data_IF_110662176553
#
_entry.id   IF_110662176553
#
_cell.length_a   1.000
_cell.length_b   1.000
_cell.length_c   1.000
_cell.angle_alpha   90.00
_cell.angle_beta   90.00
_cell.angle_gamma   90.00
#
_symmetry.space_group_name_H-M   'P 1'
#
loop_
_entity.id
_entity.type
_entity.pdbx_description
1 polymer ?
#
# COMPACT_ATOMS: atom_id res chain seq x y z
N UNK A 1 -10.43 1.05 19.17
CA UNK A 1 -9.12 1.91 19.24
C UNK A 1 -8.77 1.74 17.53
N UNK A 2 -7.84 2.19 16.72
CA UNK A 2 -7.04 2.33 15.83
C UNK A 2 -5.54 2.51 15.68
N UNK A 3 -4.70 1.02 15.77
CA UNK A 3 -3.48 1.27 15.40
C UNK A 3 -2.95 1.44 14.15
N UNK A 4 -2.09 2.78 14.03
CA UNK A 4 -1.70 3.43 13.24
C UNK A 4 0.06 2.80 12.80
N UNK A 5 -0.15 2.16 11.77
CA UNK A 5 1.40 1.36 11.38
C UNK A 5 2.32 2.08 10.69
N UNK A 6 3.27 2.85 10.97
CA UNK A 6 4.27 3.31 9.96
C UNK A 6 5.52 3.37 9.14
N UNK A 7 5.68 2.55 8.59
CA UNK A 7 7.12 1.94 8.21
C UNK A 7 7.69 2.82 7.62
N UNK A 8 9.02 3.23 8.05
CA UNK A 8 9.94 4.19 7.73
C UNK A 8 11.54 3.63 7.39
N UNK A 9 11.96 4.34 6.17
CA UNK A 9 13.42 4.02 6.28
C UNK A 9 13.61 6.05 5.32
N UNK A 10 14.57 6.54 6.47
CA UNK A 10 14.72 7.81 6.04
C UNK A 10 13.42 8.45 5.71
N UNK A 11 14.05 9.86 4.87
CA UNK A 11 12.40 11.08 4.27
C UNK A 11 11.53 11.48 5.93
N UNK A 12 12.58 12.16 6.39
CA UNK A 12 12.33 12.53 7.74
C UNK A 12 10.94 14.02 7.32
N UNK A 13 11.31 14.78 6.42
CA UNK A 13 10.38 15.37 5.56
C UNK A 13 8.95 14.85 5.46
N UNK A 14 8.96 14.21 4.96
CA UNK A 14 7.56 13.21 4.46
C UNK A 14 6.72 12.82 6.06
N UNK A 15 7.78 11.98 6.69
CA UNK A 15 7.53 11.40 7.89
C UNK A 15 6.35 12.60 8.54
N UNK A 16 7.44 13.51 8.88
CA UNK A 16 6.90 15.00 9.28
C UNK A 16 5.34 15.70 8.77
N UNK A 17 5.04 15.32 7.53
CA UNK A 17 4.11 15.99 7.38
C UNK A 17 2.89 15.08 7.25
N UNK A 18 3.09 13.62 7.21
CA UNK A 18 1.77 12.36 7.55
C UNK A 18 2.05 12.81 8.75
N UNK A 19 2.73 12.88 9.96
CA UNK A 19 2.30 13.14 11.46
C UNK A 19 1.45 14.03 11.48
N UNK A 20 1.93 14.81 11.54
CA UNK A 20 1.07 15.93 10.90
C UNK A 20 -0.41 16.37 10.42
N UNK A 21 -0.69 15.50 9.75
CA UNK A 21 -1.94 15.16 9.14
C UNK A 21 -2.69 13.91 9.71
N UNK A 22 -1.90 13.28 10.92
CA UNK A 22 -2.67 12.69 11.54
C UNK A 22 -2.67 13.28 12.39
N UNK A 23 -2.54 14.17 13.03
CA UNK A 23 -2.46 15.14 14.41
C UNK A 23 -4.26 15.75 14.71
N UNK A 24 -4.40 16.56 12.82
CA UNK A 24 -5.47 17.23 12.57
C UNK A 24 -6.29 16.17 12.36
N UNK A 25 -6.71 14.83 12.48
CA UNK A 25 -7.47 14.00 12.57
C UNK A 25 -8.92 14.37 13.52
N UNK A 26 -9.96 14.26 13.21
CA UNK A 26 -11.28 14.32 13.84
C UNK A 26 -11.59 13.32 14.99
N UNK A 27 -11.29 12.47 14.42
CA UNK A 27 -11.19 10.85 15.46
C UNK A 27 -10.02 10.76 16.24
N UNK A 28 -10.35 10.90 17.39
CA UNK A 28 -8.77 10.70 18.37
C UNK A 28 -8.47 9.52 19.20
N UNK A 29 -9.47 7.93 18.62
CA UNK A 29 -9.09 7.14 19.51
C UNK A 29 -7.87 6.48 18.37
N UNK A 30 -7.30 6.63 18.29
CA UNK A 30 -5.85 6.35 17.46
C UNK A 30 -4.68 6.25 18.26
N UNK A 31 -3.33 5.09 18.15
CA UNK A 31 -2.11 5.23 18.46
C UNK A 31 -1.28 5.18 17.24
N UNK A 32 0.14 5.79 17.22
CA UNK A 32 0.42 5.89 15.75
C UNK A 32 2.07 4.56 16.40
N UNK A 33 2.21 4.12 15.88
CA UNK A 33 3.60 3.00 15.87
C UNK A 33 4.48 3.57 14.50
N UNK A 34 5.52 4.16 14.64
CA UNK A 34 6.01 4.51 13.63
C UNK A 34 7.32 3.57 13.70
N UNK A 35 7.14 2.92 13.17
CA UNK A 35 8.79 1.90 12.64
C UNK A 35 9.85 2.26 11.94
N UNK A 36 11.06 2.82 12.73
CA UNK A 36 12.48 3.29 11.70
C UNK A 36 13.21 2.16 11.65
N UNK A 37 13.19 2.00 10.35
CA UNK A 37 13.99 0.49 10.07
C UNK A 37 15.35 1.18 9.79
N UNK A 38 16.06 1.63 11.07
CA UNK A 38 17.48 2.05 11.06
C UNK A 38 17.85 3.27 9.86
N UNK A 39 17.13 4.11 10.00
CA UNK A 39 16.90 6.00 9.52
C UNK A 39 18.17 6.50 9.97
N UNK A 40 19.15 7.20 8.89
CA UNK A 40 20.09 8.01 8.87
C UNK A 40 19.97 9.36 8.90
N UNK A 41 19.34 10.11 8.98
CA UNK A 41 18.49 11.20 8.47
C UNK A 41 18.44 11.88 9.61
N UNK A 42 18.61 11.57 10.69
CA UNK A 42 18.03 12.24 12.01
C UNK A 42 16.40 11.88 12.04
N UNK A 43 15.86 11.04 11.66
CA UNK A 43 14.04 10.56 11.91
C UNK A 43 13.78 9.90 12.99
N UNK A 44 14.86 9.51 13.71
CA UNK A 44 14.51 8.96 15.30
C UNK A 44 14.50 10.10 16.01
N UNK A 45 15.46 10.78 16.24
CA UNK A 45 15.72 11.88 16.69
C UNK A 45 14.76 12.68 16.79
N UNK A 46 14.16 13.76 16.10
CA UNK A 46 13.59 14.37 15.82
C UNK A 46 12.03 13.89 16.07
N UNK A 47 11.43 12.38 15.93
CA UNK A 47 10.16 12.09 15.73
C UNK A 47 10.33 12.02 17.49
N UNK A 48 11.28 11.01 17.95
CA UNK A 48 10.83 11.27 19.58
C UNK A 48 11.21 12.39 20.13
N UNK A 49 11.84 13.35 19.94
CA UNK A 49 11.75 14.67 20.90
C UNK A 49 10.30 15.55 20.56
N UNK A 50 9.81 15.49 19.03
CA UNK A 50 8.44 16.11 18.87
C UNK A 50 6.91 15.59 18.53
N UNK A 51 7.55 14.67 18.45
CA UNK A 51 6.14 13.57 18.23
C UNK A 51 6.21 12.67 19.84
N UNK A 52 5.97 13.16 21.22
CA UNK A 52 5.99 11.89 21.94
C UNK A 52 5.26 11.45 22.43
N UNK A 53 4.09 11.54 21.80
CA UNK A 53 3.21 10.32 21.54
C UNK A 53 2.92 9.43 20.68
N UNK A 54 4.27 9.65 19.77
CA UNK A 54 4.31 8.16 19.02
C UNK A 54 5.22 7.36 19.10
N UNK A 55 4.70 6.14 19.24
CA UNK A 55 5.55 4.96 19.88
C UNK A 55 6.54 4.90 18.81
N UNK A 56 7.94 4.10 19.20
CA UNK A 56 9.05 4.39 17.93
C UNK A 56 9.21 2.89 18.23
N UNK A 57 9.14 2.09 17.31
CA UNK A 57 9.88 0.82 16.77
C UNK A 57 11.28 0.79 16.07
N UNK A 58 12.55 0.26 16.38
CA UNK A 58 13.78 0.60 15.69
C UNK A 58 13.96 -0.66 14.89
N UNK A 59 14.84 -0.52 14.08
CA UNK A 59 15.06 -1.63 13.21
C UNK A 59 16.33 -1.23 12.75
N UNK A 60 17.01 -2.31 12.10
CA UNK A 60 18.48 -2.34 11.44
C UNK A 60 18.83 -2.07 10.16
N UNK A 61 18.04 -1.58 9.08
CA UNK A 61 17.97 -1.25 7.90
C UNK A 61 17.96 -2.46 7.20
N UNK A 62 17.68 -3.30 7.33
CA UNK A 62 17.30 -4.74 6.42
C UNK A 62 15.87 -4.92 6.73
N UNK A 63 14.78 -4.87 7.43
CA UNK A 63 13.21 -5.02 7.43
C UNK A 63 12.55 -5.10 6.36
N UNK A 64 13.25 -3.96 5.32
CA UNK A 64 11.74 -3.86 4.19
C UNK A 64 10.64 -3.54 4.80
N UNK A 65 9.80 -2.75 3.67
CA UNK A 65 8.31 -2.83 4.02
C UNK A 65 7.27 -3.82 5.10
N UNK A 66 7.91 -5.14 4.23
CA UNK A 66 6.63 -6.05 4.99
C UNK A 66 6.79 -6.21 6.29
N UNK A 67 8.37 -6.67 6.66
CA UNK A 67 9.23 -7.26 8.43
C UNK A 67 8.81 -5.60 8.81
N UNK A 68 9.26 -4.63 8.45
CA UNK A 68 9.03 -3.58 9.71
C UNK A 68 7.50 -3.46 9.64
N UNK A 69 6.37 -3.19 9.08
CA UNK A 69 4.81 -3.04 9.22
C UNK A 69 4.71 -4.67 10.31
N UNK A 70 5.36 -5.56 10.17
CA UNK A 70 5.12 -6.85 10.85
C UNK A 70 5.55 -6.38 12.64
N UNK A 71 6.97 -6.08 12.04
CA UNK A 71 7.42 -5.80 13.70
C UNK A 71 6.54 -4.22 14.39
N UNK A 72 6.10 -3.23 13.62
CA UNK A 72 4.79 -2.59 14.20
C UNK A 72 3.49 -3.28 14.82
N UNK A 73 3.09 -4.28 14.14
CA UNK A 73 1.80 -5.62 14.24
C UNK A 73 2.09 -5.64 15.53
N UNK A 74 3.63 -6.95 15.86
CA UNK A 74 3.45 -7.49 16.67
C UNK A 74 3.89 -6.66 18.03
N UNK A 75 4.00 -5.08 18.14
CA UNK A 75 4.14 -4.45 19.18
C UNK A 75 3.39 -4.18 19.71
N UNK A 76 1.80 -4.56 19.13
CA UNK A 76 0.65 -4.02 19.67
C UNK A 76 -0.50 -5.32 19.80
N UNK A 77 0.32 -6.39 19.48
CA UNK A 77 -0.66 -7.77 19.75
C UNK A 77 -1.11 -8.03 21.08
N UNK A 78 0.25 -7.84 21.96
CA UNK A 78 -0.33 -8.10 23.39
C UNK A 78 -1.05 -7.34 24.10
N UNK A 79 -1.14 -5.75 23.41
CA UNK A 79 -1.86 -4.77 24.60
C UNK A 79 -3.45 -4.37 23.74
N UNK A 80 -3.39 -4.96 22.34
CA UNK A 80 -4.64 -4.58 22.00
C UNK A 80 -5.99 -6.01 22.05
N UNK A 81 -7.62 -4.88 22.24
CA UNK A 81 -7.95 -5.84 22.00
C UNK A 81 -8.87 -6.28 20.65
N UNK A 82 -9.64 -7.30 20.86
CA UNK A 82 -10.69 -8.20 19.72
C UNK A 82 -10.91 -7.25 18.94
N UNK A 83 -11.30 -6.21 18.94
CA UNK A 83 -12.51 -5.05 18.55
C UNK A 83 -11.60 -4.29 18.05
N UNK A 84 -10.45 -3.64 18.11
CA UNK A 84 -8.84 -2.81 17.76
C UNK A 84 -9.36 -3.13 16.11
N UNK A 85 -8.58 -1.96 15.38
CA UNK A 85 -8.96 -2.08 14.38
C UNK A 85 -6.84 -1.68 14.25
N UNK A 86 -6.32 -2.09 12.70
CA UNK A 86 -5.27 -2.09 12.35
C UNK A 86 -5.21 -1.24 11.19
N UNK A 87 -4.27 0.04 11.09
CA UNK A 87 -4.23 0.96 9.69
C UNK A 87 -3.02 1.14 9.21
N UNK A 88 -2.56 0.36 8.28
CA UNK A 88 -1.30 0.39 7.62
C UNK A 88 -0.97 1.84 6.90
N UNK A 89 0.00 2.86 7.05
CA UNK A 89 0.17 3.58 6.39
C UNK A 89 1.43 4.07 5.85
N UNK A 90 1.80 4.51 4.79
CA UNK A 90 3.28 4.94 4.50
C UNK A 90 3.44 6.13 4.79
N UNK A 91 4.73 6.84 5.10
CA UNK A 91 5.26 8.18 5.81
C UNK A 91 4.68 9.27 4.45
N UNK A 92 4.60 8.68 3.27
CA UNK A 92 4.18 9.73 1.87
C UNK A 92 3.23 10.32 1.56
N UNK A 93 1.87 10.19 2.52
CA UNK A 93 0.91 10.21 2.75
C UNK A 93 0.71 11.39 2.85
N UNK A 94 -0.57 12.27 2.35
CA UNK A 94 -0.99 13.46 3.50
C UNK A 94 -2.70 12.93 3.71
N UNK A 95 -3.60 13.11 4.79
CA UNK A 95 -4.49 12.59 5.04
C UNK A 95 -5.40 14.14 5.09
N UNK A 96 -6.61 13.99 4.91
CA UNK A 96 -7.86 14.84 5.63
C UNK A 96 -8.44 14.57 6.71
N UNK A 97 -8.62 15.41 7.68
CA UNK A 97 -9.40 15.77 8.72
C UNK A 97 -10.08 14.83 8.92
N UNK A 98 -11.18 14.29 7.64
CA UNK A 98 -12.37 13.32 8.16
C UNK A 98 -12.24 12.31 7.98
N UNK A 99 -10.51 12.12 7.56
CA UNK A 99 -10.18 10.33 6.59
C UNK A 99 -10.73 9.04 7.63
N UNK A 100 -10.16 9.33 9.16
CA UNK A 100 -10.24 7.78 9.84
C UNK A 100 -11.95 7.68 10.32
N UNK A 101 -12.68 9.24 10.05
CA UNK A 101 -13.86 8.89 10.26
C UNK A 101 -14.42 7.95 9.28
N UNK A 102 -14.31 8.41 8.08
CA UNK A 102 -14.96 7.45 6.57
C UNK A 102 -14.09 6.53 6.25
N UNK A 103 -12.80 6.24 6.76
CA UNK A 103 -12.59 4.80 7.15
C UNK A 103 -13.09 3.96 8.02
N UNK A 104 -13.83 4.52 9.36
CA UNK A 104 -14.66 3.54 10.24
C UNK A 104 -16.00 3.48 9.69
N UNK A 105 -16.60 4.37 9.15
CA UNK A 105 -18.05 4.32 8.69
C UNK A 105 -17.90 3.30 7.84
N UNK A 106 -17.17 3.21 6.24
CA UNK A 106 -17.10 2.01 5.72
C UNK A 106 -17.01 0.68 6.32
N UNK A 107 -15.79 0.29 7.66
CA UNK A 107 -15.65 -0.74 8.14
C UNK A 107 -17.05 -1.12 8.61
N UNK A 108 -17.66 -0.52 9.56
CA UNK A 108 -19.12 -0.92 10.29
C UNK A 108 -19.94 -1.15 9.53
N UNK A 109 -20.23 -0.38 8.37
CA UNK A 109 -21.27 -1.00 7.21
C UNK A 109 -21.18 -2.15 6.40
N UNK A 110 -19.64 -2.61 6.49
CA UNK A 110 -19.40 -3.82 5.71
C UNK A 110 -19.07 -4.82 6.41
N UNK A 111 -18.35 -4.67 7.65
CA UNK A 111 -17.89 -5.96 8.24
C UNK A 111 -18.10 -7.32 8.46
N UNK A 112 -17.78 -8.27 8.22
CA UNK A 112 -16.18 -8.76 8.35
C UNK A 112 -15.48 -8.22 7.04
N UNK A 113 -14.45 -7.15 7.18
CA UNK A 113 -14.07 -6.57 5.86
C UNK A 113 -12.57 -5.83 5.69
N UNK A 114 -11.86 -5.80 5.14
CA UNK A 114 -10.98 -4.77 5.00
C UNK A 114 -11.17 -3.67 4.27
N UNK A 115 -10.67 -2.49 4.42
CA UNK A 115 -11.39 -0.73 3.91
C UNK A 115 -9.92 -0.57 3.50
N UNK A 116 -9.79 -0.26 1.87
CA UNK A 116 -8.35 0.73 1.65
C UNK A 116 -9.50 1.96 1.94
N UNK A 117 -8.23 2.85 0.95
CA UNK A 117 -8.48 4.20 0.51
C UNK A 117 -8.52 4.62 -0.76
N UNK A 118 -9.28 5.39 -1.68
CA UNK A 118 -9.03 6.01 -2.41
C UNK A 118 -7.42 6.85 -2.28
N UNK A 119 -6.53 6.46 -3.57
CA UNK A 119 -5.36 7.49 -3.68
C UNK A 119 -5.72 8.42 -5.06
N UNK A 120 -4.94 9.47 -4.21
CA UNK A 120 -5.38 10.84 -5.56
C UNK A 120 -3.59 11.48 -5.37
N UNK A 121 -3.35 12.06 -7.07
CA UNK A 121 -1.88 12.81 -6.74
C UNK A 121 -2.32 14.11 -6.39
N UNK A 122 -1.38 14.79 -5.69
CA UNK A 122 -1.03 15.72 -4.81
C UNK A 122 -0.86 16.91 -5.77
N UNK A 123 -0.67 16.81 -7.20
CA UNK A 123 -0.68 17.94 -8.33
C UNK A 123 -1.89 18.04 -8.77
N UNK A 124 -2.98 17.21 -8.47
CA UNK A 124 -3.82 17.15 -9.12
C UNK A 124 -5.05 16.05 -8.46
N UNK A 125 -5.83 16.34 -7.45
CA UNK A 125 -7.01 15.99 -6.30
C UNK A 125 -7.94 15.38 -6.99
N UNK A 126 -8.07 15.64 -8.20
CA UNK A 126 -9.56 15.35 -9.02
C UNK A 126 -8.82 13.89 -10.17
N UNK A 127 -7.30 13.93 -10.00
CA UNK A 127 -6.97 12.52 -11.00
C UNK A 127 -6.89 11.23 -9.61
N UNK A 128 -7.34 10.41 -9.90
CA UNK A 128 -7.32 8.88 -9.04
C UNK A 128 -6.05 8.69 -9.56
N UNK A 129 -5.62 7.79 -8.40
CA UNK A 129 -3.96 7.05 -8.40
C UNK A 129 -5.05 5.36 -8.31
N UNK A 130 -4.99 5.34 -7.40
CA UNK A 130 -5.87 3.85 -6.75
C UNK A 130 -7.43 3.71 -6.67
N UNK A 131 -7.98 3.34 -6.85
CA UNK A 131 -9.52 3.21 -6.43
C UNK A 131 -10.33 1.67 -6.23
N UNK A 132 -9.46 0.62 -6.71
CA UNK A 132 -9.24 -0.43 -6.22
C UNK A 132 -9.02 -1.39 -8.10
N UNK A 133 -8.99 -2.63 -7.91
CA UNK A 133 -8.44 -3.56 -8.66
C UNK A 133 -9.44 -4.84 -9.04
N UNK A 134 -9.54 -4.99 -10.14
CA UNK A 134 -9.78 -6.68 -10.68
C UNK A 134 -8.95 -7.31 -10.93
N UNK A 135 -8.43 -8.38 -10.22
CA UNK A 135 -7.15 -9.24 -10.37
C UNK A 135 -7.80 -10.52 -10.68
N UNK A 136 -7.09 -11.33 -11.97
CA UNK A 136 -7.76 -12.69 -12.38
C UNK A 136 -6.12 -13.64 -12.09
N UNK A 137 -6.91 -14.39 -11.33
CA UNK A 137 -5.73 -15.94 -10.68
C UNK A 137 -4.92 -16.67 -11.72
N UNK A 138 -5.94 -16.21 -13.44
CA UNK A 138 -5.45 -17.48 -14.53
C UNK A 138 -4.20 -16.36 -15.14
N UNK A 139 -4.51 -15.05 -15.57
CA UNK A 139 -3.74 -14.18 -17.15
C UNK A 139 -3.19 -13.42 -16.27
N UNK A 140 -2.84 -12.93 -14.92
CA UNK A 140 -2.18 -12.08 -14.50
C UNK A 140 -2.50 -10.63 -14.83
N UNK A 141 -4.09 -10.74 -14.95
CA UNK A 141 -4.63 -9.26 -15.23
C UNK A 141 -5.13 -8.55 -14.23
N UNK A 142 -4.35 -7.19 -14.29
CA UNK A 142 -5.01 -5.79 -13.32
C UNK A 142 -5.85 -5.41 -13.95
N UNK A 143 -7.27 -5.07 -13.53
CA UNK A 143 -8.00 -4.07 -14.08
C UNK A 143 -8.88 -2.94 -12.85
N UNK A 144 -8.23 -1.57 -13.38
CA UNK A 144 -9.15 -0.59 -12.36
C UNK A 144 -10.30 -0.92 -12.27
N UNK A 145 -11.26 -0.43 -11.11
CA UNK A 145 -12.57 -0.50 -11.26
C UNK A 145 -13.59 0.66 -11.61
N UNK A 146 -12.46 1.51 -11.81
CA UNK A 146 -13.09 2.78 -12.07
C UNK A 146 -12.74 2.58 -13.55
N UNK A 147 -13.72 3.34 -14.44
CA UNK A 147 -13.42 3.55 -15.76
C UNK A 147 -12.13 4.41 -15.97
N UNK A 148 -11.52 4.54 -17.11
CA UNK A 148 -10.08 4.62 -17.52
C UNK A 148 -10.62 6.40 -17.54
N UNK A 149 -9.65 7.39 -17.13
CA UNK A 149 -10.18 9.24 -17.29
C UNK A 149 -10.77 9.30 -16.14
N UNK A 150 -11.74 8.57 -15.36
CA UNK A 150 -12.90 8.75 -14.03
C UNK A 150 -11.90 9.92 -13.13
N UNK A 151 -12.84 11.12 -13.10
CA UNK A 151 -12.68 12.01 -12.12
C UNK A 151 -12.98 11.47 -10.71
N UNK A 152 -12.14 12.26 -9.65
CA UNK A 152 -12.52 11.67 -8.06
C UNK A 152 -13.79 12.44 -7.69
N UNK A 153 -14.24 14.04 -8.28
CA UNK A 153 -15.44 14.46 -7.95
C UNK A 153 -16.56 13.62 -8.70
N UNK A 154 -16.54 12.98 -9.97
CA UNK A 154 -17.19 12.30 -10.74
C UNK A 154 -17.48 11.03 -9.80
N UNK A 155 -16.58 10.15 -9.07
CA UNK A 155 -16.71 8.93 -8.80
C UNK A 155 -17.58 9.16 -7.43
N UNK A 156 -16.70 10.17 -6.30
CA UNK A 156 -17.37 10.82 -5.40
C UNK A 156 -19.50 10.73 -5.07
N UNK A 157 -19.45 11.17 -6.39
CA UNK A 157 -21.05 11.66 -6.62
C UNK A 157 -21.81 10.40 -6.60
N UNK A 158 -21.23 9.52 -6.82
CA UNK A 158 -21.79 8.04 -7.75
C UNK A 158 -21.39 6.66 -6.54
N UNK A 159 -20.48 7.15 -5.56
CA UNK A 159 -20.46 5.64 -4.79
C UNK A 159 -19.91 5.98 -3.33
N UNK A 160 -20.12 5.47 -2.82
CA UNK A 160 -19.22 5.89 -1.15
C UNK A 160 -18.76 4.74 -1.19
N UNK A 161 -18.01 3.50 -1.63
CA UNK A 161 -17.43 2.52 -1.65
C UNK A 161 -17.10 1.69 -2.77
N UNK A 162 -16.43 0.93 -2.67
CA UNK A 162 -16.26 -0.04 -4.04
C UNK A 162 -15.65 -1.17 -3.86
N UNK A 163 -16.33 -2.38 -4.33
CA UNK A 163 -15.35 -3.49 -4.54
C UNK A 163 -14.30 -3.77 -5.02
N UNK A 164 -13.24 -4.39 -4.34
CA UNK A 164 -12.19 -5.09 -5.21
C UNK A 164 -11.04 -6.18 -4.74
N UNK A 165 -10.43 -6.42 -5.58
CA UNK A 165 -9.78 -7.91 -5.31
C UNK A 165 -8.42 -8.11 -4.51
N UNK A 166 -8.11 -6.43 -4.11
CA UNK A 166 -6.71 -6.02 -3.95
C UNK A 166 -6.75 -5.04 -3.10
N UNK A 167 -6.11 -4.59 -2.10
CA UNK A 167 -6.08 -3.55 -1.20
C UNK A 167 -4.03 -2.97 -1.09
N UNK A 168 -4.26 -2.20 -1.47
CA UNK A 168 -2.34 -1.55 -1.10
C UNK A 168 -2.14 -1.30 0.70
N UNK A 169 -0.68 -1.73 0.55
CA UNK A 169 -0.58 -1.18 2.27
C UNK A 169 -0.52 0.06 2.91
N UNK A 170 -0.97 0.66 1.91
CA UNK A 170 -1.23 2.34 2.36
C UNK A 170 -2.46 2.48 2.01
N UNK A 171 -2.94 3.22 3.62
CA UNK A 171 -4.51 3.04 4.17
C UNK A 171 -5.41 1.90 3.96
N UNK A 172 -5.05 0.91 4.42
CA UNK A 172 -6.20 -0.47 4.47
C UNK A 172 -6.17 -0.18 5.81
N UNK A 173 -7.46 -0.52 6.20
CA UNK A 173 -7.60 -0.73 7.93
C UNK A 173 -8.07 -1.96 7.50
N UNK A 174 -8.18 -3.08 8.80
CA UNK A 174 -8.57 -4.15 9.10
C UNK A 174 -8.66 -4.82 10.86
N UNK A 175 -9.82 -5.48 11.17
CA UNK A 175 -9.49 -5.60 12.52
C UNK A 175 -7.82 -6.24 13.02
N UNK A 176 -7.51 -6.00 14.57
CA UNK A 176 -6.44 -7.46 14.92
C UNK A 176 -7.03 -8.50 15.11
N UNK A 177 -7.99 -8.79 14.65
CA UNK A 177 -8.43 -10.90 14.89
C UNK A 177 -7.98 -10.87 13.63
N UNK A 178 -7.99 -10.34 12.14
CA UNK A 178 -7.62 -11.02 10.88
C UNK A 178 -6.33 -11.36 11.12
N UNK A 179 -5.24 -10.96 12.04
CA UNK A 179 -3.72 -11.31 12.09
C UNK A 179 -3.66 -12.79 12.58
N UNK A 180 -4.50 -13.16 13.67
CA UNK A 180 -5.21 -14.43 13.79
C UNK A 180 -5.59 -15.18 13.36
N UNK A 181 -6.25 -15.03 12.19
CA UNK A 181 -6.70 -15.77 11.26
C UNK A 181 -5.63 -16.11 10.25
N UNK A 182 -5.15 -15.38 9.82
CA UNK A 182 -4.43 -15.68 8.18
C UNK A 182 -3.12 -15.08 8.89
N UNK A 183 -2.41 -14.75 9.88
CA UNK A 183 -0.98 -14.26 9.98
C UNK A 183 -0.31 -12.59 9.77
N UNK A 184 0.70 -12.37 9.43
CA UNK A 184 1.00 -11.52 9.51
C UNK A 184 1.37 -11.42 7.86
N UNK A 185 2.12 -10.46 7.62
CA UNK A 185 2.34 -10.50 6.00
C UNK A 185 3.34 -11.31 5.68
N UNK A 186 3.74 -11.85 4.62
CA UNK A 186 5.07 -12.79 3.98
C UNK A 186 5.92 -12.40 4.02
N UNK A 187 6.88 -11.54 4.95
CA UNK A 187 8.10 -10.88 4.56
C UNK A 187 8.91 -11.42 4.26
N UNK A 188 9.21 -13.09 3.95
CA UNK A 188 10.12 -13.82 3.19
C UNK A 188 10.11 -14.10 1.96
N UNK A 189 8.63 -14.34 1.54
CA UNK A 189 8.55 -14.05 0.04
C UNK A 189 8.50 -12.83 -0.37
N UNK A 190 7.82 -11.88 0.39
CA UNK A 190 7.26 -10.49 -0.33
C UNK A 190 7.97 -9.53 1.12
N UNK A 191 9.50 -9.43 0.80
CA UNK A 191 9.84 -8.19 1.72
C UNK A 191 9.34 -6.49 1.35
N UNK A 192 9.18 -6.36 -0.16
CA UNK A 192 8.74 -4.85 0.08
C UNK A 192 7.84 -4.56 -1.23
N UNK A 193 7.70 -5.58 -2.10
CA UNK A 193 6.40 -5.81 -3.01
C UNK A 193 5.34 -6.91 -3.09
N UNK A 194 4.30 -6.98 -3.54
CA UNK A 194 2.88 -8.23 -3.30
C UNK A 194 3.08 -8.78 -2.10
N UNK A 195 3.09 -8.13 -0.90
CA UNK A 195 2.91 -8.54 0.42
C UNK A 195 1.56 -7.87 0.63
N UNK A 196 1.14 -6.91 0.42
CA UNK A 196 -0.34 -6.21 0.59
C UNK A 196 -1.55 -6.92 -0.22
N UNK A 197 -0.94 -7.16 -1.57
CA UNK A 197 -1.52 -8.38 -2.81
C UNK A 197 -1.59 -9.49 -1.98
N UNK A 198 -0.95 -10.21 -1.71
CA UNK A 198 -0.39 -11.38 -0.89
C UNK A 198 -1.64 -11.51 0.12
N UNK A 199 -1.82 -10.84 1.13
CA UNK A 199 -2.34 -10.42 2.54
C UNK A 199 -3.99 -10.06 2.67
N UNK A 200 -4.34 -8.96 1.40
CA UNK A 200 -5.64 -9.01 0.21
C UNK A 200 -6.07 -10.09 0.12
N UNK A 201 -5.26 -11.04 -0.76
CA UNK A 201 -5.99 -12.60 -1.25
C UNK A 201 -6.26 -13.03 0.07
N UNK A 202 -5.16 -13.56 1.09
CA UNK A 202 -5.70 -14.39 2.09
C UNK A 202 -6.41 -14.18 3.02
N UNK A 203 -6.60 -12.32 3.20
CA UNK A 203 -8.09 -12.64 3.35
C UNK A 203 -9.58 -12.59 2.97
N UNK A 204 -9.04 -12.14 1.69
CA UNK A 204 -10.40 -13.05 1.01
C UNK A 204 -10.63 -13.89 0.59
N UNK A 205 -9.57 -15.02 0.98
CA UNK A 205 -9.98 -16.25 0.67
C UNK A 205 -10.91 -16.91 2.15
N UNK A 206 -10.35 -16.07 3.37
CA UNK A 206 -10.69 -16.27 4.66
C UNK A 206 -12.01 -15.64 5.16
N UNK A 207 -12.76 -15.16 3.41
CA UNK A 207 -14.18 -14.60 3.67
C UNK A 207 -14.33 -13.33 4.10
N UNK A 208 -13.28 -12.66 4.09
CA UNK A 208 -13.28 -11.01 4.44
C UNK A 208 -13.37 -10.37 3.00
N UNK A 209 -14.71 -9.42 2.74
CA UNK A 209 -15.07 -8.35 1.84
C UNK A 209 -13.52 -7.55 1.85
N UNK A 210 -13.10 -7.13 0.80
CA UNK A 210 -12.42 -6.18 0.61
C UNK A 210 -13.24 -4.43 -0.27
N UNK A 211 -13.27 -3.75 0.32
CA UNK A 211 -12.92 -2.28 -0.19
C UNK A 211 -12.77 -1.05 -0.12
N UNK A 212 -12.96 -0.36 -1.12
CA UNK A 212 -12.12 0.91 -1.13
C UNK A 212 -13.27 1.93 -0.46
N UNK A 213 -13.05 2.75 0.51
CA UNK A 213 -13.53 3.66 0.63
C UNK A 213 -13.60 5.09 -0.03
N UNK A 214 -14.61 5.78 -0.69
CA UNK A 214 -14.12 6.80 -1.72
C UNK A 214 -13.98 8.31 -0.79
N UNK A 215 -14.50 8.27 0.15
CA UNK A 215 -14.64 9.48 1.06
C UNK A 215 -12.96 9.79 1.49
N UNK A 216 -12.51 8.13 1.89
CA UNK A 216 -11.30 7.91 2.70
C UNK A 216 -9.84 8.07 1.88
N UNK A 217 -9.57 9.44 1.42
CA UNK A 217 -8.82 9.93 0.62
C UNK A 217 -7.00 9.95 1.46
N UNK A 218 -6.56 9.62 0.51
CA UNK A 218 -4.60 10.03 0.97
C UNK A 218 -4.17 10.53 -0.44
N UNK A 219 -3.80 11.40 0.29
CA UNK A 219 -3.04 12.24 -1.16
C UNK A 219 -1.53 11.74 -1.18
N UNK A 220 -0.96 11.20 -2.23
CA UNK A 220 0.07 10.99 -2.80
C UNK A 220 1.37 11.17 -3.26
N UNK A 221 2.21 11.67 -2.53
CA UNK A 221 3.59 12.73 -3.07
C UNK A 221 4.24 10.97 -4.18
N UNK A 222 4.34 11.08 -5.45
CA UNK A 222 4.65 9.59 -6.32
C UNK A 222 5.50 10.10 -6.97
N UNK A 223 6.79 11.19 -6.13
CA UNK A 223 7.87 11.74 -6.50
C UNK A 223 9.20 10.63 -5.91
N UNK A 224 8.78 10.33 -4.93
CA UNK A 224 9.46 9.99 -4.06
C UNK A 224 9.89 8.23 -4.00
N UNK A 225 8.83 7.04 -4.49
CA UNK A 225 8.95 5.96 -4.25
C UNK A 225 9.09 5.12 -5.25
N UNK A 226 10.14 4.25 -4.68
CA UNK A 226 11.05 3.42 -5.57
C UNK A 226 11.71 3.35 -7.11
N UNK A 227 11.45 2.27 -7.72
CA UNK A 227 12.58 2.59 -9.59
C UNK A 227 10.81 2.73 -10.02
N UNK A 228 10.40 4.34 -9.92
CA UNK A 228 9.46 4.44 -11.03
C UNK A 228 9.65 4.55 -12.12
N UNK A 229 9.03 3.61 -13.03
CA UNK A 229 9.36 3.74 -14.57
C UNK A 229 8.56 5.11 -14.89
N UNK A 230 7.28 5.07 -14.44
CA UNK A 230 6.60 6.14 -15.20
C UNK A 230 6.59 6.91 -15.71
N UNK A 231 7.76 7.40 -14.56
CA UNK A 231 8.68 9.08 -15.48
C UNK A 231 9.93 9.08 -15.67
N UNK A 232 10.52 7.90 -15.36
CA UNK A 232 11.73 7.77 -15.97
C UNK A 232 11.62 7.64 -17.43
N UNK A 233 12.82 7.95 -18.66
CA UNK A 233 12.75 7.75 -19.54
C UNK A 233 13.08 6.48 -19.80
N UNK A 234 12.74 5.12 -20.31
CA UNK A 234 12.90 3.97 -20.37
C UNK A 234 14.20 3.38 -20.86
N UNK A 235 14.80 2.72 -19.80
CA UNK A 235 16.08 2.04 -20.43
C UNK A 235 16.51 0.41 -20.40
N UNK A 236 16.73 -0.14 -20.88
CA UNK A 236 16.66 -1.19 -21.22
C UNK A 236 17.79 -2.01 -19.88
N UNK A 237 19.12 -1.09 -20.15
CA UNK A 237 19.52 -1.93 -18.37
C UNK A 237 18.75 -1.42 -17.37
N UNK A 238 17.86 -0.20 -17.05
CA UNK A 238 17.54 -0.13 -15.43
C UNK A 238 16.48 -0.96 -15.66
N UNK A 239 15.52 -1.19 -16.53
CA UNK A 239 14.63 -2.57 -17.06
C UNK A 239 15.22 -3.81 -16.52
N UNK A 240 16.49 -4.31 -17.21
CA UNK A 240 17.09 -5.74 -16.47
C UNK A 240 17.47 -6.20 -14.99
N UNK A 241 17.95 -4.72 -14.64
CA UNK A 241 17.74 -4.54 -13.17
C UNK A 241 17.00 -4.66 -12.17
N UNK A 242 15.85 -4.15 -12.78
CA UNK A 242 14.50 -4.65 -11.84
C UNK A 242 14.17 -5.58 -12.09
N UNK A 243 14.53 -7.07 -13.07
CA UNK A 243 14.13 -8.10 -12.78
C UNK A 243 14.58 -8.76 -11.10
N UNK A 244 15.79 -8.55 -11.12
CA UNK A 244 16.10 -8.95 -9.81
C UNK A 244 16.65 -8.22 -8.77
N UNK A 245 15.93 -6.57 -8.81
CA UNK A 245 15.73 -6.04 -7.46
C UNK A 245 14.68 -5.95 -6.76
N UNK A 246 14.92 -6.40 -5.77
CA UNK A 246 13.94 -5.86 -4.26
C UNK A 246 13.45 -4.61 -4.36
N UNK A 247 13.45 -3.88 -4.79
CA UNK A 247 13.38 -2.46 -5.20
C UNK A 247 12.18 -1.80 -6.07
N UNK A 248 11.44 -3.77 -7.02
CA UNK A 248 11.03 -3.20 -8.20
C UNK A 248 10.20 -4.25 -7.85
N UNK A 249 8.41 -3.84 -7.92
CA UNK A 249 7.58 -5.14 -8.43
C UNK A 249 7.82 -5.59 -9.65
N UNK A 250 8.89 -5.53 -10.41
CA UNK A 250 9.19 -6.73 -11.61
C UNK A 250 9.91 -7.81 -11.40
N UNK A 251 10.52 -7.84 -9.43
CA UNK A 251 10.76 -8.80 -9.62
C UNK A 251 10.85 -10.01 -9.88
N UNK A 252 11.74 -11.09 -10.14
CA UNK A 252 10.91 -12.21 -11.21
C UNK A 252 10.48 -13.69 -9.69
N UNK A 253 11.42 -13.52 -8.59
CA UNK A 253 11.34 -13.79 -7.42
C UNK A 253 9.98 -14.04 -6.77
N UNK A 254 9.96 -12.75 -6.74
CA UNK A 254 8.40 -12.32 -5.98
C UNK A 254 7.33 -12.61 -6.87
N UNK A 255 7.37 -12.50 -8.32
CA UNK A 255 6.59 -12.47 -9.15
C UNK A 255 6.17 -14.49 -8.98
N UNK A 256 7.54 -14.77 -9.26
CA UNK A 256 7.09 -16.45 -9.18
C UNK A 256 6.60 -17.24 -7.61
N UNK A 257 6.99 -16.36 -7.01
CA UNK A 257 6.35 -16.85 -5.77
C UNK A 257 5.47 -16.35 -5.25
N UNK A 258 4.53 -15.32 -5.94
CA UNK A 258 2.87 -15.05 -5.82
C UNK A 258 2.32 -16.03 -6.54
N UNK A 259 2.84 -16.43 -7.49
CA UNK A 259 2.40 -17.31 -9.11
C UNK A 259 1.82 -18.51 -8.01
N UNK A 260 3.03 -18.63 -7.58
CA UNK A 260 2.55 -20.20 -7.20
C UNK A 260 1.78 -20.53 -5.55
N UNK A 261 1.61 -19.14 -5.10
CA UNK A 261 1.18 -19.11 -3.89
C UNK A 261 -0.80 -18.84 -4.51
N UNK A 262 -1.08 -18.15 -5.31
CA UNK A 262 -2.20 -17.50 -5.60
C UNK A 262 -3.09 -17.68 -6.87
N UNK A 263 -2.23 -17.96 -7.64
CA UNK A 263 -2.78 -18.72 -9.45
C UNK A 263 -3.37 -19.92 -8.89
N UNK A 264 -4.11 -20.11 -10.34
CA UNK A 264 -4.69 -20.87 -10.64
C UNK A 264 -3.53 -22.22 -11.41
N UNK A 265 -2.77 -22.25 -12.57
CA UNK A 265 -1.92 -22.53 -12.81
C UNK A 265 -0.76 -21.97 -12.72
N UNK A 266 0.07 -22.06 -11.94
CA UNK A 266 1.18 -21.17 -11.42
C UNK A 266 1.57 -20.72 -12.73
N UNK A 267 2.53 -21.55 -13.60
CA UNK A 267 3.45 -21.27 -15.29
C UNK A 267 2.53 -20.53 -15.73
N UNK A 268 1.32 -20.64 -16.17
CA UNK A 268 0.69 -19.83 -16.96
C UNK A 268 0.52 -18.50 -16.10
N UNK A 269 -0.03 -18.38 -15.28
CA UNK A 269 0.21 -17.26 -14.81
C UNK A 269 1.46 -16.27 -14.90
N UNK A 270 2.58 -17.33 -14.37
CA UNK A 270 3.68 -16.24 -14.50
C UNK A 270 4.09 -16.05 -16.08
N UNK A 271 4.22 -17.15 -16.66
CA UNK A 271 4.02 -16.50 -18.38
C UNK A 271 3.35 -15.39 -18.72
N UNK A 272 1.71 -15.32 -18.72
CA UNK A 272 1.73 -14.12 -18.49
C UNK A 272 2.02 -12.72 -18.13
N UNK A 273 2.09 -12.82 -16.63
CA UNK A 273 2.69 -11.93 -16.05
C UNK A 273 4.17 -11.18 -16.57
N UNK A 274 4.96 -12.00 -16.80
CA UNK A 274 6.07 -11.73 -17.54
C UNK A 274 6.04 -10.90 -19.43
N UNK A 275 4.99 -11.57 -20.04
CA UNK A 275 4.53 -10.94 -21.14
C UNK A 275 3.99 -9.24 -20.96
N UNK A 276 2.88 -9.48 -19.49
CA UNK A 276 2.71 -7.96 -19.57
C UNK A 276 3.25 -6.56 -18.57
N UNK A 277 4.72 -7.36 -18.45
CA UNK A 277 6.04 -6.64 -17.90
C UNK A 277 6.73 -6.01 -19.01
N UNK A 278 7.24 -7.27 -19.85
CA UNK A 278 7.66 -6.79 -20.98
C UNK A 278 7.14 -6.30 -21.86
N UNK A 279 5.86 -6.57 -22.74
CA UNK A 279 5.18 -5.52 -23.23
C UNK A 279 4.95 -4.23 -22.83
N UNK A 280 4.88 -3.95 -21.36
CA UNK A 280 4.84 -2.49 -20.72
C UNK A 280 5.64 -1.94 -20.87
N UNK A 281 6.56 -2.18 -20.87
CA UNK A 281 8.10 -1.96 -20.91
C UNK A 281 8.51 -1.31 -22.45
N UNK A 282 8.33 -2.71 -23.62
CA UNK A 282 8.24 -2.14 -24.69
C UNK A 282 7.62 -0.93 -25.37
N UNK A 283 6.16 -0.94 -25.07
CA UNK A 283 5.24 -0.19 -25.13
C UNK A 283 6.10 0.84 -24.83
N UNK A 284 5.91 1.30 -24.02
CA UNK A 284 6.55 2.74 -23.41
C UNK A 284 8.22 3.08 -24.05
N UNK A 285 8.93 2.08 -24.58
CA UNK A 285 10.26 2.49 -24.46
C UNK A 285 10.24 2.63 -26.10
N UNK A 286 9.17 2.16 -27.15
CA UNK A 286 9.23 2.79 -28.69
C UNK A 286 8.11 3.78 -28.38
N UNK A 287 7.12 4.63 -27.46
CA UNK A 287 6.81 5.91 -27.29
C UNK A 287 8.20 6.65 -27.40
N UNK A 288 8.88 6.29 -26.00
CA UNK A 288 9.82 7.43 -25.75
C UNK A 288 10.84 7.35 -27.25
N UNK A 289 11.11 6.43 -27.97
CA UNK A 289 11.79 6.73 -29.44
C UNK A 289 10.82 7.59 -30.63
N UNK A 290 9.67 7.41 -30.56
CA UNK A 290 9.05 8.24 -31.66
C UNK A 290 8.73 9.38 -30.98
N UNK A 291 8.53 9.64 -29.80
CA UNK A 291 8.47 11.63 -29.08
C UNK A 291 9.92 12.24 -29.23
N UNK A 292 10.75 11.60 -29.84
CA UNK A 292 12.07 11.81 -30.07
C UNK A 292 12.25 12.94 -31.50
N UNK A 293 11.16 11.93 -32.65
CA UNK A 293 11.17 12.98 -33.76
C UNK A 293 9.87 13.56 -34.22
#
# INVERSE_FOLDING_TARGET
MIYIIIPVFNRLEHTIKCLESLDKQRYREYKIVLVDDGSTDGTYKYISKEFPSVSIVQGDGSWWWSKSTNRGIESILDKSAEDDLILTLNNDLTLYPDYLENLLKIYYEHKPCLVGSISVWKNDIDKIEFVGVKWNAFNASYKSVAEKEMKYQELKKQKTHISTDLLPGRGTLYPVELIKEIGLYDDVNFPQYAADEDFSLRAKNAGHKLVVAVDAVVVSDVESTGINFRYDRPSFRKFVNSLGSIRSANNLKVRYQFAKKHARVTIVYFFCDLFRIFGSFFKRYLKSIIKKY
#
